data_IF_766934391190
#
_entry.id   IF_766934391190
#
_cell.length_a   1.000
_cell.length_b   1.000
_cell.length_c   1.000
_cell.angle_alpha   90.00
_cell.angle_beta   90.00
_cell.angle_gamma   90.00
#
_symmetry.space_group_name_H-M   'P 1'
#
loop_
_entity.id
_entity.type
_entity.pdbx_description
1 polymer ?
#
# COMPACT_ATOMS: atom_id res chain seq x y z
N UNK A 1 3.98 2.40 -9.59
CA UNK A 1 4.99 0.68 -9.67
C UNK A 1 4.18 0.31 -11.43
N UNK A 2 4.42 -1.07 -11.52
CA UNK A 2 3.95 -1.36 -12.96
C UNK A 2 2.76 -1.93 -12.12
N UNK A 3 1.53 -1.84 -13.06
CA UNK A 3 -0.03 -3.10 -13.18
C UNK A 3 0.13 -4.37 -14.08
N UNK A 4 1.04 -4.84 -13.09
CA UNK A 4 1.41 -6.37 -13.71
C UNK A 4 1.03 -7.39 -13.09
N UNK A 5 0.55 -8.66 -12.97
CA UNK A 5 -0.07 -9.66 -12.22
C UNK A 5 1.12 -10.48 -11.78
N UNK A 6 2.20 -10.65 -12.17
CA UNK A 6 3.40 -11.52 -11.67
C UNK A 6 3.61 -10.21 -10.52
N UNK A 7 4.31 -9.44 -10.65
CA UNK A 7 4.81 -8.28 -10.11
C UNK A 7 3.77 -8.25 -8.45
N UNK A 8 2.50 -8.06 -8.98
CA UNK A 8 1.47 -7.78 -7.62
C UNK A 8 1.30 -9.66 -7.31
N UNK A 9 1.91 -10.69 -7.58
CA UNK A 9 2.35 -11.63 -6.73
C UNK A 9 3.61 -11.78 -5.79
N UNK A 10 4.75 -10.79 -6.49
CA UNK A 10 5.78 -10.76 -6.12
C UNK A 10 6.23 -9.98 -4.90
N UNK A 11 4.72 -9.13 -5.01
CA UNK A 11 4.52 -8.19 -3.99
C UNK A 11 4.01 -8.84 -2.51
N UNK A 12 3.10 -9.77 -2.79
CA UNK A 12 2.62 -10.48 -1.87
C UNK A 12 3.09 -11.33 -1.01
N UNK A 13 4.03 -12.01 -2.15
CA UNK A 13 5.15 -13.17 -1.67
C UNK A 13 6.36 -12.37 -0.48
N UNK A 14 7.08 -10.91 -1.24
CA UNK A 14 8.00 -10.26 -0.52
C UNK A 14 7.02 -9.84 0.77
N UNK A 15 6.56 -8.98 0.42
CA UNK A 15 5.95 -8.75 2.10
C UNK A 15 5.41 -9.69 3.00
N UNK A 16 4.48 -10.61 2.41
CA UNK A 16 4.34 -11.80 3.89
C UNK A 16 5.91 -12.37 4.25
N UNK A 17 7.32 -11.97 3.34
CA UNK A 17 8.88 -12.75 4.13
C UNK A 17 8.97 -11.55 5.01
N UNK A 18 8.56 -9.94 4.73
CA UNK A 18 9.02 -9.05 5.41
C UNK A 18 8.40 -8.99 6.68
N UNK A 19 6.99 -9.08 7.22
CA UNK A 19 6.44 -8.61 7.48
C UNK A 19 5.04 -9.79 7.09
N UNK A 20 5.13 -11.47 8.10
CA UNK A 20 4.45 -12.08 7.93
C UNK A 20 3.16 -11.83 9.09
N UNK A 21 1.94 -12.18 7.95
CA UNK A 21 0.67 -12.44 9.26
C UNK A 21 0.44 -13.27 10.53
N UNK A 22 0.99 -14.58 10.11
CA UNK A 22 0.79 -15.53 11.41
C UNK A 22 2.79 -15.76 11.51
N UNK A 23 2.95 -16.11 12.51
CA UNK A 23 1.38 -16.59 13.94
C UNK A 23 1.37 -15.12 14.60
N UNK A 24 -0.30 -14.79 15.06
CA UNK A 24 -0.34 -13.73 15.58
C UNK A 24 0.35 -13.13 16.50
N UNK A 25 0.69 -14.10 17.29
CA UNK A 25 1.10 -13.59 18.75
C UNK A 25 2.51 -13.13 18.77
N UNK A 26 3.24 -13.38 17.21
CA UNK A 26 4.56 -12.41 17.36
C UNK A 26 4.32 -10.75 17.85
N UNK A 27 3.22 -10.73 17.22
CA UNK A 27 3.08 -9.11 17.49
C UNK A 27 2.33 -8.67 18.95
N UNK A 28 3.27 -7.65 19.92
CA UNK A 28 2.17 -7.48 20.72
C UNK A 28 1.37 -6.72 20.75
N UNK A 29 0.94 -5.76 19.56
CA UNK A 29 -0.15 -5.35 19.16
C UNK A 29 -0.98 -5.89 18.59
N UNK A 30 -1.19 -7.53 18.34
CA UNK A 30 -2.40 -8.40 18.56
C UNK A 30 -3.01 -8.91 19.88
N UNK A 31 -2.69 -8.17 20.78
CA UNK A 31 -3.19 -8.59 22.11
C UNK A 31 -5.01 -8.54 21.66
N UNK A 32 -5.09 -7.27 21.26
CA UNK A 32 -7.04 -7.19 21.14
C UNK A 32 -7.09 -7.59 19.67
N UNK A 33 -6.23 -7.25 18.98
CA UNK A 33 -6.41 -7.60 17.44
C UNK A 33 -5.69 -8.36 16.43
N UNK A 34 -5.52 -8.39 15.02
CA UNK A 34 -5.00 -9.23 14.22
C UNK A 34 -4.22 -8.77 13.26
N UNK A 35 -4.42 -7.43 12.94
CA UNK A 35 -3.56 -6.69 11.83
C UNK A 35 -2.49 -6.32 12.24
N UNK A 36 -1.50 -6.47 12.91
CA UNK A 36 -0.29 -6.09 13.76
C UNK A 36 0.81 -6.02 12.19
N UNK A 37 0.51 -7.12 11.11
CA UNK A 37 1.60 -7.43 10.02
C UNK A 37 1.01 -6.35 9.51
N UNK A 38 -0.50 -5.82 8.96
CA UNK A 38 -1.12 -4.78 7.96
C UNK A 38 -0.33 -3.51 8.43
N UNK A 39 -0.25 -2.88 9.79
CA UNK A 39 0.94 -1.77 10.04
C UNK A 39 2.25 -1.81 9.71
N UNK A 40 2.98 -2.98 9.23
CA UNK A 40 4.36 -3.07 8.75
C UNK A 40 4.21 -2.89 7.32
N UNK A 41 3.37 -3.78 6.59
CA UNK A 41 2.97 -4.03 5.06
C UNK A 41 3.22 -2.54 4.65
N UNK A 42 2.16 -1.98 5.11
CA UNK A 42 1.66 -0.45 5.34
C UNK A 42 3.28 0.50 5.31
N UNK A 43 3.25 0.32 6.24
CA UNK A 43 5.05 1.21 6.73
C UNK A 43 6.23 0.76 5.56
N UNK A 44 5.97 -0.27 4.77
CA UNK A 44 6.88 -0.62 3.55
C UNK A 44 6.91 0.38 2.29
N UNK A 45 5.70 -0.04 2.32
CA UNK A 45 4.67 0.10 0.88
C UNK A 45 4.58 1.71 1.14
N UNK A 46 4.70 2.56 1.93
CA UNK A 46 4.36 4.18 2.13
C UNK A 46 2.52 4.63 1.97
N UNK A 47 2.68 5.25 2.56
CA UNK A 47 1.53 5.81 2.96
C UNK A 47 0.54 7.00 1.75
N UNK A 48 1.59 7.39 0.73
CA UNK A 48 0.75 8.63 -0.05
C UNK A 48 2.38 8.77 -0.64
N UNK A 49 1.34 9.02 -2.16
CA UNK A 49 2.49 9.34 -3.23
C UNK A 49 2.48 10.47 -3.30
N UNK A 50 3.11 11.51 -4.18
CA UNK A 50 3.63 13.11 -4.49
C UNK A 50 3.38 12.54 -6.22
N UNK A 51 2.42 13.26 -6.82
CA UNK A 51 2.46 13.62 -8.15
C UNK A 51 2.29 15.17 -8.66
N UNK A 52 3.28 15.30 -9.16
CA UNK A 52 3.53 16.68 -10.31
C UNK A 52 2.08 16.80 -11.27
N UNK A 53 1.98 17.90 -11.38
CA UNK A 53 0.47 18.08 -12.44
C UNK A 53 1.30 19.07 -13.73
N UNK A 54 1.34 18.96 -14.53
CA UNK A 54 1.87 19.52 -16.20
C UNK A 54 0.60 19.61 -17.12
N UNK A 55 0.38 20.31 -17.63
CA UNK A 55 -0.67 21.03 -18.45
C UNK A 55 -2.06 20.33 -17.97
N UNK A 56 -2.14 20.38 -16.68
CA UNK A 56 -3.70 19.44 -16.29
C UNK A 56 -3.56 18.27 -16.24
N UNK A 57 -2.07 17.85 -16.16
CA UNK A 57 -2.13 16.05 -16.53
C UNK A 57 -1.64 15.95 -15.24
N UNK A 58 -1.91 14.19 -14.66
CA UNK A 58 -0.67 13.61 -13.59
C UNK A 58 0.71 13.42 -14.52
N UNK A 59 1.99 14.09 -14.35
CA UNK A 59 2.64 13.99 -14.95
C UNK A 59 3.73 12.54 -15.07
N UNK A 60 3.20 11.77 -15.12
CA UNK A 60 3.72 10.30 -15.01
C UNK A 60 5.27 9.80 -16.14
N UNK A 61 5.82 8.73 -16.14
CA UNK A 61 6.60 7.96 -16.66
C UNK A 61 5.52 7.02 -17.31
N UNK A 62 5.95 6.27 -18.27
CA UNK A 62 5.18 5.14 -19.14
C UNK A 62 5.00 4.08 -18.57
N UNK A 63 5.17 3.87 -17.43
CA UNK A 63 4.88 2.73 -16.13
C UNK A 63 4.87 2.89 -15.26
N UNK A 64 4.77 4.18 -14.89
CA UNK A 64 4.09 4.47 -13.41
C UNK A 64 2.86 4.84 -13.51
N UNK A 65 1.78 3.91 -12.29
CA UNK A 65 0.59 3.68 -11.81
C UNK A 65 0.33 4.12 -10.46
N UNK A 66 -0.80 4.28 -9.79
CA UNK A 66 -0.79 4.56 -8.26
C UNK A 66 -1.93 3.46 -8.10
N UNK A 67 -1.84 2.44 -6.76
CA UNK A 67 -2.12 1.18 -6.07
C UNK A 67 -2.42 2.64 -4.85
N UNK A 68 -3.76 1.38 -4.28
CA UNK A 68 -4.28 1.33 -3.00
C UNK A 68 -4.06 -0.10 -2.58
N UNK A 69 -2.69 -0.04 -2.06
CA UNK A 69 -2.25 -1.29 -1.31
C UNK A 69 -2.91 -2.02 0.08
N UNK A 70 -3.98 -2.82 -0.45
CA UNK A 70 -5.16 -2.94 1.14
C UNK A 70 -4.24 -4.09 1.99
N UNK A 71 -3.77 -3.91 3.24
CA UNK A 71 -3.62 -4.99 3.97
C UNK A 71 -4.88 -5.53 5.00
N UNK A 72 -5.24 -4.86 5.52
CA UNK A 72 -6.39 -5.33 6.47
C UNK A 72 -7.95 -4.10 5.98
N UNK A 73 -8.44 -5.16 5.10
CA UNK A 73 -9.55 -5.28 4.05
C UNK A 73 -10.83 -5.52 5.09
N UNK A 74 -11.97 -5.84 4.06
CA UNK A 74 -13.20 -6.37 4.23
C UNK A 74 -13.99 -5.32 5.18
N UNK A 75 -13.96 -4.18 5.04
CA UNK A 75 -14.45 -3.28 6.00
C UNK A 75 -14.54 -1.66 5.07
N UNK A 76 -15.47 -0.98 5.12
CA UNK A 76 -15.03 0.45 4.42
C UNK A 76 -13.86 1.32 4.58
N UNK A 77 -13.03 1.66 3.98
CA UNK A 77 -12.13 2.55 4.00
C UNK A 77 -12.01 4.09 2.61
N UNK A 78 -10.80 4.37 3.18
CA UNK A 78 -10.87 5.65 2.33
C UNK A 78 -9.39 5.97 1.73
N UNK A 79 -9.54 6.63 0.93
CA UNK A 79 -8.27 7.36 0.04
C UNK A 79 -8.26 8.76 0.32
N UNK A 80 -7.54 9.61 0.40
CA UNK A 80 -7.76 10.90 0.17
C UNK A 80 -7.03 11.75 -0.86
N UNK A 81 -7.53 12.56 -1.94
CA UNK A 81 -6.77 12.92 -2.55
C UNK A 81 -6.86 14.73 -2.58
N UNK A 82 -5.82 15.19 -2.90
CA UNK A 82 -5.93 16.95 -2.54
C UNK A 82 -4.83 17.34 -3.42
N UNK A 83 -5.20 18.27 -4.39
CA UNK A 83 -4.90 19.08 -5.15
C UNK A 83 -4.33 20.81 -4.82
N UNK A 84 -3.27 20.70 -5.11
CA UNK A 84 -2.66 22.31 -4.94
C UNK A 84 -2.19 22.75 -6.11
N UNK A 85 -2.41 24.10 -6.20
CA UNK A 85 -1.79 24.42 -7.70
C UNK A 85 -3.27 25.51 -8.97
N UNK A 86 -2.66 26.13 -9.61
CA UNK A 86 -3.20 27.51 -10.41
C UNK A 86 -3.40 26.74 -11.49
#
# INVERSE_FOLDING_TARGET
NDDEAGLHADFEVWLEKLAPEKPYEQYRHNGFEDNGDAHLKRQVMGREVMVAVTGGKLDFGPWEQIFYGEFDGKRSKRVLIKIIGE
#
